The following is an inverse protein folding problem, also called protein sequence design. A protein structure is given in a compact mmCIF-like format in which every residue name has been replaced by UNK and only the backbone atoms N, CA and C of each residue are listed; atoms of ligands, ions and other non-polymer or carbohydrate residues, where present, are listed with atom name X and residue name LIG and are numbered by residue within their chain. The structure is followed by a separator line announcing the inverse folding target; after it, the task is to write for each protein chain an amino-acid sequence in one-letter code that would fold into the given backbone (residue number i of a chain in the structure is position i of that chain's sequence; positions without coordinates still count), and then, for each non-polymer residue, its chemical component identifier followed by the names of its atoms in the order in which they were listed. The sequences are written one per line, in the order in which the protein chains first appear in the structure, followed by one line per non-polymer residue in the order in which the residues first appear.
data_IF_256450252612
#
_entry.id   IF_256450252612
#
_cell.length_a   1.000
_cell.length_b   1.000
_cell.length_c   1.000
_cell.angle_alpha   90.00
_cell.angle_beta   90.00
_cell.angle_gamma   90.00
#
_symmetry.space_group_name_H-M   'P 1'
#
loop_
_entity.id
_entity.type
_entity.pdbx_description
1 polymer ?
#
# COMPACT_ATOMS: atom_id res chain seq x y z
N UNK A 1 3.43 -5.87 10.46
CA UNK A 1 3.32 -4.43 9.44
C UNK A 1 2.40 -4.01 9.64
N UNK A 2 2.16 -3.40 10.52
CA UNK A 2 1.46 -1.94 11.46
C UNK A 2 1.04 -1.15 10.16
N UNK A 3 1.74 -0.74 9.79
CA UNK A 3 1.73 0.41 8.26
C UNK A 3 0.18 -0.34 7.26
N UNK A 4 0.88 -1.77 6.82
CA UNK A 4 0.06 -2.17 6.00
C UNK A 4 -1.30 -2.35 6.12
N UNK A 5 -1.39 -3.22 7.78
CA UNK A 5 -2.63 -3.34 8.36
C UNK A 5 -3.38 -1.86 8.72
N UNK A 6 -2.63 -0.60 9.02
CA UNK A 6 -3.51 0.88 9.14
C UNK A 6 -3.89 1.47 8.45
N UNK A 7 -3.66 0.90 6.51
CA UNK A 7 -3.71 1.83 5.21
C UNK A 7 -4.82 0.24 4.54
N UNK A 8 -5.11 -0.58 5.39
CA UNK A 8 -6.07 -1.56 4.49
C UNK A 8 -7.73 -1.09 4.73
N UNK A 9 -7.57 -0.31 6.17
CA UNK A 9 -8.92 0.43 6.20
C UNK A 9 -9.29 1.74 5.23
N UNK A 10 -10.65 1.84 4.59
CA UNK A 10 -10.48 2.79 3.68
C UNK A 10 -10.69 4.51 4.06
N UNK A 11 -10.98 4.31 5.84
CA UNK A 11 -11.01 5.56 6.15
C UNK A 11 -9.42 6.15 6.16
N UNK A 12 -8.87 5.07 6.87
CA UNK A 12 -7.20 5.50 7.17
C UNK A 12 -6.51 5.59 6.43
N UNK A 13 -6.64 4.90 5.24
CA UNK A 13 -6.15 5.70 3.90
C UNK A 13 -6.43 6.62 2.92
N UNK A 14 -7.43 7.19 3.19
CA UNK A 14 -8.43 8.33 2.68
C UNK A 14 -7.20 9.66 3.08
N UNK A 15 -7.38 9.45 4.77
CA UNK A 15 -6.50 10.46 5.51
C UNK A 15 -4.75 10.54 5.54
N UNK A 16 -4.46 9.37 5.13
CA UNK A 16 -2.76 9.64 4.45
C UNK A 16 -3.10 10.10 3.22
N UNK A 17 -3.78 9.75 2.15
CA UNK A 17 -3.79 10.80 0.87
C UNK A 17 -3.98 11.87 1.04
N UNK A 18 -4.97 12.18 1.74
CA UNK A 18 -5.33 14.08 2.31
C UNK A 18 -4.32 14.56 2.69
N UNK A 19 -3.25 13.92 4.25
CA UNK A 19 -2.03 14.23 4.31
C UNK A 19 -0.89 14.26 3.62
N UNK A 20 -0.95 13.26 2.48
CA UNK A 20 -0.01 13.14 1.76
C UNK A 20 0.03 14.90 0.45
N UNK A 21 -0.79 15.37 0.80
CA UNK A 21 -1.24 16.64 -0.25
C UNK A 21 -0.81 17.75 0.39
N UNK A 22 -1.11 17.71 1.87
CA UNK A 22 -0.74 18.89 2.28
C UNK A 22 -1.15 18.44 4.15
N UNK A 23 -0.22 18.97 5.51
CA UNK A 23 -0.91 19.02 6.62
C UNK A 23 -1.97 19.57 6.79
N UNK A 24 -2.82 18.75 7.66
CA UNK A 24 -4.41 19.01 8.69
C UNK A 24 -4.51 19.20 9.96
N UNK A 25 -5.05 19.80 10.59
CA UNK A 25 -5.77 19.63 11.65
C UNK A 25 -6.51 18.70 11.58
N UNK A 26 -6.63 17.90 12.58
CA UNK A 26 -7.83 16.69 12.95
C UNK A 26 -9.62 17.43 12.58
N UNK A 27 -9.69 18.99 13.16
CA UNK A 27 -10.73 19.46 12.90
C UNK A 27 -10.79 19.64 11.10
N UNK A 28 -10.16 19.71 10.55
CA UNK A 28 -10.10 19.90 8.54
C UNK A 28 -10.14 18.56 8.78
N UNK A 29 -9.71 17.76 8.91
CA UNK A 29 -9.87 15.97 8.86
C UNK A 29 -11.42 15.97 8.76
N UNK A 30 -12.12 15.93 10.21
CA UNK A 30 -13.31 16.22 10.46
C UNK A 30 -14.38 16.39 9.43
N UNK A 31 -13.70 17.49 8.83
CA UNK A 31 -15.13 18.02 7.75
C UNK A 31 -14.87 17.22 6.16
N UNK A 32 -13.74 16.10 6.38
CA UNK A 32 -13.46 15.59 4.69
C UNK A 32 -14.49 14.77 5.19
N UNK A 33 -14.82 14.03 6.00
CA UNK A 33 -15.74 12.83 6.66
C UNK A 33 -16.70 13.00 6.71
N UNK A 34 -18.03 11.85 6.51
CA UNK A 34 -19.05 11.72 7.17
C UNK A 34 -19.15 10.87 8.65
N UNK A 35 -18.10 11.06 9.29
CA UNK A 35 -17.63 10.95 10.72
C UNK A 35 -17.80 11.73 11.75
N UNK A 36 -17.99 10.99 13.26
CA UNK A 36 -17.63 11.95 14.01
C UNK A 36 -15.93 12.68 14.70
N UNK A 37 -16.04 12.98 15.37
CA UNK A 37 -14.55 13.45 15.59
C UNK A 37 -13.98 12.50 16.88
N UNK A 38 -14.45 11.54 17.21
CA UNK A 38 -14.04 10.75 18.21
C UNK A 38 -13.93 9.86 16.96
N UNK A 39 -14.36 9.25 16.09
CA UNK A 39 -13.95 8.43 15.14
C UNK A 39 -13.02 8.60 14.31
N UNK A 40 -12.92 9.73 13.87
CA UNK A 40 -11.57 10.25 13.30
C UNK A 40 -10.49 10.04 14.12
N UNK A 41 -10.17 10.52 15.12
CA UNK A 41 -9.27 10.60 16.35
C UNK A 41 -8.99 9.28 16.62
N UNK A 42 -9.64 8.04 16.59
CA UNK A 42 -9.22 6.62 16.74
C UNK A 42 -8.62 6.64 15.72
N UNK A 43 -8.55 6.26 14.47
CA UNK A 43 -8.31 6.22 12.86
C UNK A 43 -6.85 6.98 12.85
N UNK A 44 -6.49 7.87 13.68
CA UNK A 44 -5.39 9.16 14.00
C UNK A 44 -4.20 8.75 14.83
N UNK A 45 -5.03 7.77 16.16
CA UNK A 45 -4.31 6.88 16.92
C UNK A 45 -3.67 5.53 16.44
N UNK A 46 -4.15 4.54 15.58
CA UNK A 46 -4.03 3.80 15.01
C UNK A 46 -2.91 3.97 14.00
N UNK A 47 -3.21 5.46 12.46
CA UNK A 47 -1.86 5.97 12.13
C UNK A 47 -1.02 5.95 13.04
N UNK A 48 -1.01 6.62 14.31
CA UNK A 48 0.26 7.51 14.96
C UNK A 48 1.17 6.11 15.00
N UNK A 49 0.10 5.18 15.84
CA UNK A 49 0.85 3.97 16.59
C UNK A 49 1.61 3.09 15.27
N UNK A 50 1.41 3.38 13.60
CA UNK A 50 1.82 2.82 13.08
C UNK A 50 3.28 3.73 12.53
N UNK A 51 3.17 4.53 12.66
CA UNK A 51 4.41 5.49 12.19
C UNK A 51 4.08 5.80 11.03
N UNK A 52 2.99 6.05 10.75
CA UNK A 52 2.50 6.95 9.46
C UNK A 52 2.05 8.37 9.60
N UNK A 53 1.56 8.91 10.44
CA UNK A 53 1.01 10.09 11.32
C UNK A 53 2.34 10.59 12.12
N UNK A 54 2.35 12.09 12.41
CA UNK A 54 3.12 12.34 13.79
C UNK A 54 2.19 14.06 13.85
N UNK A 55 2.55 14.02 15.11
CA UNK A 55 1.10 15.34 15.37
C UNK A 55 2.04 15.99 16.37
N UNK A 56 1.96 17.29 16.00
CA UNK A 56 3.00 18.49 16.86
C UNK A 56 1.63 19.64 17.30
N UNK A 57 1.66 20.03 18.37
CA UNK A 57 1.17 21.39 19.03
C UNK A 57 1.52 22.85 18.15
N UNK A 58 0.70 23.54 17.70
CA UNK A 58 0.46 24.77 17.13
C UNK A 58 -0.24 25.38 17.81
N UNK A 59 -0.07 26.41 18.73
CA UNK A 59 -1.35 27.06 19.26
C UNK A 59 -2.39 26.22 20.30
N UNK A 60 -3.52 26.45 20.06
CA UNK A 60 -4.51 25.53 20.85
C UNK A 60 -5.04 24.18 19.20
N UNK A 61 -4.14 24.08 18.31
CA UNK A 61 -4.28 23.32 17.04
C UNK A 61 -3.27 22.70 17.35
N UNK A 62 -3.61 20.80 16.90
CA UNK A 62 -2.81 19.60 16.79
C UNK A 62 -3.21 19.21 15.46
N UNK A 63 -1.37 19.97 14.69
CA UNK A 63 -1.71 19.79 13.44
C UNK A 63 -0.83 17.84 12.83
N UNK A 64 -1.52 17.64 12.45
CA UNK A 64 -1.24 16.26 11.53
C UNK A 64 -0.64 16.43 10.29
N UNK A 65 0.60 15.69 10.36
CA UNK A 65 1.33 15.43 9.48
C UNK A 65 1.78 13.88 8.86
N UNK A 66 1.59 13.74 7.76
CA UNK A 66 2.31 12.27 7.31
C UNK A 66 4.06 12.48 7.67
N UNK A 67 4.12 11.19 7.83
CA UNK A 67 5.94 10.76 8.13
C UNK A 67 5.76 9.47 6.70
N UNK A 68 6.21 10.11 5.86
CA UNK A 68 6.57 9.29 4.63
C UNK A 68 7.81 7.81 4.82
N UNK A 69 8.39 8.03 6.16
CA UNK A 69 9.22 7.08 6.68
C UNK A 69 8.52 5.83 6.80
N UNK A 70 7.28 5.82 8.02
CA UNK A 70 6.10 4.95 8.09
C UNK A 70 5.71 4.26 6.71
N UNK A 71 5.80 4.76 5.28
CA UNK A 71 5.81 3.77 4.53
C UNK A 71 6.63 2.70 3.70
N UNK A 72 7.85 2.92 4.38
CA UNK A 72 9.14 2.10 3.78
C UNK A 72 8.94 0.27 4.13
N UNK A 73 7.63 0.55 5.23
CA UNK A 73 7.68 -1.28 5.27
C UNK A 73 6.62 -1.78 3.89
N UNK A 74 5.62 -0.73 4.13
CA UNK A 74 5.11 -0.82 2.85
C UNK A 74 5.48 -1.37 0.80
N UNK A 75 6.62 0.10 1.25
CA UNK A 75 7.56 -0.47 -0.08
C UNK A 75 7.96 -1.34 -0.37
N UNK A 76 9.26 -1.72 1.06
CA UNK A 76 10.22 -2.99 1.06
C UNK A 76 9.28 -4.00 0.45
N UNK A 77 7.45 -4.69 1.17
CA UNK A 77 6.63 -5.30 0.84
C UNK A 77 6.36 -5.67 -0.12
N UNK A 78 5.50 -4.61 -1.35
CA UNK A 78 5.51 -4.48 -2.65
C UNK A 78 7.06 -4.64 -3.67
N UNK A 79 8.05 -3.90 -3.28
CA UNK A 79 9.12 -4.85 -3.73
C UNK A 79 9.46 -6.36 -3.95
N UNK A 80 9.16 -6.56 -2.61
CA UNK A 80 9.74 -8.76 -2.54
C UNK A 80 8.05 -9.14 -3.33
N UNK A 81 7.28 -8.74 -3.63
CA UNK A 81 5.79 -8.94 -3.83
C UNK A 81 6.63 -9.12 -5.22
N UNK A 82 6.81 -8.23 -5.71
CA UNK A 82 6.40 -7.92 -7.00
C UNK A 82 7.61 -9.08 -7.72
N UNK A 83 9.06 -8.92 -6.95
CA UNK A 83 10.16 -9.55 -7.23
C UNK A 83 10.00 -11.15 -7.55
N UNK A 84 9.24 -11.79 -6.30
CA UNK A 84 8.41 -13.17 -6.56
C UNK A 84 7.60 -13.56 -7.61
N UNK A 85 6.91 -12.71 -7.61
CA UNK A 85 5.82 -12.89 -9.13
C UNK A 85 6.26 -12.76 -10.32
N UNK A 86 7.37 -11.52 -10.57
CA UNK A 86 8.14 -11.85 -11.60
C UNK A 86 8.72 -12.91 -11.46
N UNK A 87 9.70 -13.47 -10.98
CA UNK A 87 10.79 -14.38 -10.97
C UNK A 87 9.50 -15.96 -11.61
N UNK A 88 8.36 -16.13 -10.64
CA UNK A 88 7.18 -16.83 -11.33
C UNK A 88 6.85 -16.78 -12.76
N UNK A 89 6.67 -15.56 -13.12
CA UNK A 89 6.30 -15.03 -14.57
C UNK A 89 7.14 -15.40 -15.30
N UNK A 90 8.22 -15.24 -15.27
CA UNK A 90 9.53 -15.54 -16.08
C UNK A 90 9.89 -17.49 -15.99
N UNK A 91 9.28 -18.28 -14.73
CA UNK A 91 9.44 -19.53 -14.89
C UNK A 91 8.28 -19.89 -15.24
N UNK A 92 7.22 -19.59 -15.48
CA UNK A 92 5.95 -19.94 -16.59
C UNK A 92 6.16 -19.90 -17.88
N UNK A 93 6.83 -18.38 -18.36
CA UNK A 93 7.11 -18.46 -19.70
C UNK A 93 8.09 -19.09 -20.22
N UNK A 94 9.15 -19.89 -19.27
CA UNK A 94 9.67 -20.67 -19.76
C UNK A 94 9.58 -22.08 -20.25
N UNK A 95 8.62 -22.81 -19.40
CA UNK A 95 7.97 -23.63 -19.73
C UNK A 95 6.93 -23.79 -20.84
N UNK A 96 6.41 -22.70 -20.81
CA UNK A 96 5.48 -22.53 -21.77
C UNK A 96 6.29 -22.62 -23.22
N UNK A 97 7.78 -21.89 -23.67
CA UNK A 97 8.64 -21.66 -24.62
C UNK A 97 8.84 -23.29 -24.78
N UNK A 98 9.15 -24.24 -23.56
CA UNK A 98 9.83 -25.55 -23.21
C UNK A 98 8.35 -26.55 -24.32
N UNK A 99 7.08 -25.82 -23.97
CA UNK A 99 6.29 -27.25 -24.04
C UNK A 99 6.19 -26.82 -25.55
N UNK A 100 5.92 -25.43 -26.43
CA UNK A 100 5.52 -25.54 -27.17
C UNK A 100 6.78 -25.93 -28.25
N UNK A 101 8.17 -26.00 -27.76
CA UNK A 101 8.80 -26.75 -28.81
C UNK A 101 8.95 -27.88 -28.82
N UNK A 102 8.30 -28.57 -27.86
CA UNK A 102 8.33 -30.18 -27.44
C UNK A 102 6.73 -30.44 -28.43
N UNK A 103 6.15 -29.80 -28.79
CA UNK A 103 4.87 -30.00 -29.15
C UNK A 103 5.11 -29.49 -31.31
N UNK A 104 6.12 -28.55 -31.08
CA UNK A 104 6.49 -28.48 -32.50
C UNK A 104 7.30 -29.46 -33.20
N UNK A 105 8.31 -30.21 -31.98
CA UNK A 105 8.67 -31.43 -32.73
C UNK A 105 7.70 -32.56 -33.10
N UNK A 106 6.84 -32.60 -32.02
CA UNK A 106 5.96 -33.49 -32.23
C UNK A 106 5.12 -33.78 -33.74
N UNK A 107 4.57 -32.63 -34.04
CA UNK A 107 4.42 -31.98 -35.13
C UNK A 107 5.15 -32.22 -36.78
N UNK A 108 6.41 -31.98 -36.51
CA UNK A 108 7.54 -32.53 -37.30
C UNK A 108 7.75 -33.94 -37.68
N UNK A 109 7.57 -34.54 -36.56
CA UNK A 109 7.40 -36.05 -36.45
C UNK A 109 6.29 -37.03 -37.24
N UNK A 110 5.07 -36.37 -36.86
CA UNK A 110 4.21 -37.13 -37.27
C UNK A 110 3.60 -36.19 -38.64
N UNK A 111 4.32 -35.50 -39.42
CA UNK A 111 4.22 -35.04 -40.68
C UNK A 111 5.21 -35.71 -41.82
N UNK A 112 6.15 -36.75 -41.57
CA UNK A 112 6.84 -37.48 -42.00
C UNK A 112 6.32 -38.45 -41.89
#
# INVERSE_FOLDING_TARGET
MQSLLAIADPTRRRIVELLAVRERTAGELVKEFDMSAPAISQHLNVLREAGLVTTRAEGQSRIQTLNPAGLDDVDAWLEKTRSVWSHRLDALERELRAEDERNARKKKKSSS
#
